data_IF_541036893860
#
_entry.id   IF_541036893860
#
_cell.length_a   1.000
_cell.length_b   1.000
_cell.length_c   1.000
_cell.angle_alpha   90.00
_cell.angle_beta   90.00
_cell.angle_gamma   90.00
#
_symmetry.space_group_name_H-M   'P 1'
#
loop_
_entity.id
_entity.type
_entity.pdbx_description
1 polymer ?
#
# COMPACT_ATOMS: atom_id res chain seq x y z
N UNK A 1 2.31 -13.53 -13.45
CA UNK A 1 1.95 -12.57 -11.86
C UNK A 1 1.78 -13.73 -10.73
N UNK A 2 3.03 -13.45 -9.97
CA UNK A 2 3.70 -13.97 -8.95
C UNK A 2 2.41 -13.06 -7.71
N UNK A 3 1.38 -14.31 -6.68
CA UNK A 3 0.71 -13.80 -5.84
C UNK A 3 0.93 -14.61 -4.92
N UNK A 4 2.13 -14.69 -4.36
CA UNK A 4 2.25 -15.51 -2.89
C UNK A 4 0.94 -15.47 -1.85
N UNK A 5 0.41 -16.73 -1.61
CA UNK A 5 -0.11 -16.78 -0.34
C UNK A 5 0.58 -16.41 1.08
N UNK A 6 -0.09 -16.22 2.21
CA UNK A 6 0.55 -16.15 3.26
C UNK A 6 1.16 -17.41 3.38
N UNK A 7 1.12 -18.59 3.22
CA UNK A 7 2.07 -19.83 3.49
C UNK A 7 3.27 -19.94 2.52
N UNK A 8 2.93 -19.00 1.14
CA UNK A 8 4.46 -18.87 0.16
C UNK A 8 5.36 -17.66 0.85
N UNK A 9 4.67 -16.68 1.42
CA UNK A 9 5.67 -15.86 1.92
C UNK A 9 4.95 -14.51 3.44
N UNK A 10 5.20 -15.19 4.62
CA UNK A 10 4.40 -14.37 5.68
C UNK A 10 4.89 -12.81 5.79
N UNK A 11 4.07 -12.06 5.81
CA UNK A 11 4.70 -10.50 5.82
C UNK A 11 5.47 -10.27 7.12
N UNK A 12 4.54 -11.19 7.63
CA UNK A 12 4.90 -10.69 9.27
C UNK A 12 6.36 -11.32 9.92
N UNK A 13 7.30 -12.10 9.06
CA UNK A 13 8.27 -12.67 9.03
C UNK A 13 9.47 -12.27 8.61
N UNK A 14 9.71 -11.83 8.66
CA UNK A 14 11.43 -11.02 8.04
C UNK A 14 12.10 -12.22 7.13
N UNK A 15 12.76 -13.16 7.63
CA UNK A 15 13.18 -14.32 6.97
C UNK A 15 12.29 -15.00 5.99
N UNK A 16 11.11 -15.29 6.21
CA UNK A 16 10.20 -15.81 5.13
C UNK A 16 10.22 -14.81 3.75
N UNK A 17 10.18 -13.41 4.29
CA UNK A 17 10.25 -12.43 3.06
C UNK A 17 11.61 -13.04 1.99
N UNK A 18 12.80 -12.70 2.78
CA UNK A 18 13.91 -12.59 2.26
C UNK A 18 14.45 -14.47 1.69
N UNK A 19 13.54 -15.32 1.90
CA UNK A 19 13.90 -17.14 1.51
C UNK A 19 12.79 -16.68 -0.41
N UNK A 20 11.74 -16.05 0.49
CA UNK A 20 10.93 -16.22 -1.15
C UNK A 20 11.35 -15.25 -2.26
N UNK A 21 11.81 -14.05 -2.03
CA UNK A 21 12.70 -13.09 -2.71
C UNK A 21 13.78 -14.12 -3.32
N UNK A 22 14.64 -14.20 -2.55
CA UNK A 22 15.66 -15.01 -3.04
C UNK A 22 15.68 -16.19 -3.72
N UNK A 23 14.21 -17.15 -3.80
CA UNK A 23 13.96 -18.44 -4.47
C UNK A 23 13.14 -18.28 -5.82
N UNK A 24 12.87 -16.34 -6.45
CA UNK A 24 12.61 -16.30 -7.19
C UNK A 24 13.96 -16.81 -8.54
N UNK A 25 12.91 -17.32 -9.43
CA UNK A 25 13.60 -18.16 -10.63
C UNK A 25 13.86 -17.00 -11.85
N UNK A 26 12.94 -15.76 -11.85
CA UNK A 26 12.50 -14.75 -13.06
C UNK A 26 12.89 -13.38 -12.66
N UNK A 27 13.66 -12.52 -13.25
CA UNK A 27 13.27 -11.16 -13.01
C UNK A 27 12.03 -10.78 -12.44
N UNK A 28 11.47 -9.82 -11.59
CA UNK A 28 10.89 -8.79 -11.05
C UNK A 28 10.79 -7.57 -11.47
N UNK A 29 10.27 -7.17 -12.56
CA UNK A 29 9.92 -5.70 -13.24
C UNK A 29 9.21 -4.80 -12.63
N UNK A 30 8.05 -5.41 -11.81
CA UNK A 30 6.85 -4.72 -11.13
C UNK A 30 6.40 -5.34 -9.74
N UNK A 31 6.46 -4.59 -9.05
CA UNK A 31 6.48 -4.76 -7.46
C UNK A 31 4.71 -3.73 -6.84
N UNK A 32 3.62 -4.57 -6.00
CA UNK A 32 2.35 -3.84 -5.64
C UNK A 32 2.38 -4.46 -4.53
N UNK A 33 2.74 -3.53 -3.59
CA UNK A 33 2.73 -3.85 -2.30
C UNK A 33 1.52 -3.22 -1.62
N UNK A 34 0.39 -4.47 -1.90
CA UNK A 34 -1.00 -4.20 -1.49
C UNK A 34 -1.25 -5.11 -0.53
N UNK A 35 -0.30 -5.97 0.15
CA UNK A 35 -1.14 -6.54 1.27
C UNK A 35 -1.05 -5.22 2.65
N UNK A 36 -1.92 -5.61 3.65
CA UNK A 36 -1.96 -4.76 4.35
C UNK A 36 -3.04 -4.96 5.54
N UNK A 37 -2.78 -4.78 6.66
CA UNK A 37 -4.00 -5.31 7.48
C UNK A 37 -4.24 -3.97 8.81
N UNK A 38 -5.54 -3.87 9.23
CA UNK A 38 -6.30 -2.51 10.07
C UNK A 38 -6.77 -2.51 10.89
N UNK A 39 -6.00 -2.66 12.05
CA UNK A 39 -6.04 -3.11 13.68
C UNK A 39 -7.30 -1.65 14.19
N UNK A 40 -8.06 -1.76 14.51
CA UNK A 40 -9.02 -0.83 15.00
C UNK A 40 -8.92 -0.78 16.60
N UNK A 41 -7.71 0.43 16.90
CA UNK A 41 -7.73 0.82 18.08
C UNK A 41 -7.88 2.33 18.74
N UNK A 42 -8.25 2.92 19.44
CA UNK A 42 -7.29 3.93 19.99
C UNK A 42 -6.29 3.57 20.62
N UNK A 43 -5.34 5.10 21.22
CA UNK A 43 -3.56 5.05 21.16
C UNK A 43 -3.82 4.18 22.92
N UNK A 44 -5.01 4.47 24.05
CA UNK A 44 -5.15 3.23 24.88
C UNK A 44 -5.01 2.09 24.96
N UNK A 45 -5.46 1.65 23.76
CA UNK A 45 -6.18 0.10 24.13
C UNK A 45 -5.45 -0.39 22.89
N UNK A 46 -4.16 0.20 22.24
CA UNK A 46 -3.59 -0.29 21.43
C UNK A 46 -2.34 -1.56 21.34
N UNK A 47 -2.85 -2.58 21.64
CA UNK A 47 -1.85 -3.54 22.13
C UNK A 47 -0.31 -3.98 21.20
N UNK A 48 0.10 -4.38 21.88
CA UNK A 48 1.52 -4.22 21.31
C UNK A 48 1.98 -5.17 19.93
N UNK A 49 0.66 -6.13 20.10
CA UNK A 49 0.88 -7.29 19.12
C UNK A 49 0.48 -6.51 17.92
N UNK A 50 -0.88 -6.18 18.27
CA UNK A 50 -1.31 -5.52 16.91
C UNK A 50 -0.73 -4.54 16.62
N UNK A 51 0.15 -3.46 17.11
CA UNK A 51 0.95 -2.70 16.74
C UNK A 51 1.94 -3.04 15.93
N UNK A 52 2.84 -4.21 16.75
CA UNK A 52 3.97 -4.76 15.83
C UNK A 52 3.51 -5.23 15.18
N UNK A 53 2.01 -6.29 14.62
CA UNK A 53 2.09 -7.23 13.23
C UNK A 53 1.81 -5.88 12.64
N UNK A 54 0.88 -4.67 12.54
CA UNK A 54 1.03 -3.25 11.36
C UNK A 54 1.82 -2.72 11.01
N UNK A 55 3.00 -2.63 11.99
CA UNK A 55 4.33 -2.41 11.08
C UNK A 55 4.82 -2.72 10.58
N UNK A 56 4.95 -4.44 10.13
CA UNK A 56 5.60 -5.63 9.65
C UNK A 56 4.88 -5.78 8.70
N UNK A 57 3.74 -5.73 8.51
CA UNK A 57 3.07 -5.91 7.66
C UNK A 57 2.82 -4.67 6.64
N UNK A 58 2.73 -3.48 6.96
CA UNK A 58 2.00 -2.73 6.29
C UNK A 58 3.47 -1.45 5.64
N UNK A 59 4.73 -2.06 6.59
CA UNK A 59 5.41 -1.06 6.39
C UNK A 59 6.80 -1.58 6.24
N UNK A 60 7.27 -2.62 7.20
CA UNK A 60 8.67 -3.00 6.96
C UNK A 60 8.57 -4.03 5.73
N UNK A 61 7.44 -4.76 5.54
CA UNK A 61 7.99 -5.54 4.68
C UNK A 61 7.51 -4.85 3.04
N UNK A 62 6.53 -3.96 2.69
CA UNK A 62 7.07 -3.10 1.73
C UNK A 62 8.26 -2.87 1.50
N UNK A 63 9.15 -2.76 2.58
CA UNK A 63 10.81 -2.39 2.63
C UNK A 63 11.63 -3.39 2.31
N UNK A 64 11.31 -4.47 3.29
CA UNK A 64 12.16 -5.75 2.64
C UNK A 64 11.73 -6.18 1.24
N UNK A 65 10.53 -6.05 0.52
CA UNK A 65 10.69 -6.56 -0.95
C UNK A 65 11.22 -5.53 -1.93
N UNK A 66 10.70 -4.55 -1.76
CA UNK A 66 11.67 -2.86 -2.51
C UNK A 66 13.05 -3.57 -2.05
N UNK A 67 13.72 -3.96 -1.02
CA UNK A 67 14.79 -3.68 -1.14
C UNK A 67 15.62 -5.20 -1.37
N UNK A 68 15.36 -5.81 -1.53
CA UNK A 68 15.11 -7.19 -2.29
C UNK A 68 15.20 -7.61 -3.75
N UNK A 69 14.48 -6.25 -4.17
CA UNK A 69 13.90 -6.95 -5.85
C UNK A 69 14.55 -5.55 -6.57
N UNK A 70 15.09 -4.28 -6.11
CA UNK A 70 15.77 -3.25 -6.53
C UNK A 70 17.05 -3.46 -7.42
N UNK A 71 18.11 -4.20 -6.71
CA UNK A 71 19.23 -4.65 -7.44
C UNK A 71 19.23 -4.96 -8.66
N UNK A 72 18.40 -6.08 -9.07
CA UNK A 72 17.61 -6.05 -9.85
C UNK A 72 17.30 -5.37 -11.18
N UNK A 73 16.53 -4.53 -10.53
CA UNK A 73 15.39 -3.57 -11.22
C UNK A 73 16.73 -2.83 -11.76
N UNK A 74 17.74 -1.96 -10.82
CA UNK A 74 18.75 -1.49 -11.65
C UNK A 74 20.04 -1.88 -12.38
N UNK A 75 20.12 -3.23 -12.15
CA UNK A 75 20.94 -3.36 -13.41
C UNK A 75 20.41 -3.18 -14.82
N UNK A 76 18.96 -3.73 -14.97
CA UNK A 76 18.09 -3.48 -16.11
C UNK A 76 17.50 -2.14 -16.33
N UNK A 77 18.07 -1.24 -15.40
CA UNK A 77 17.60 0.34 -15.63
C UNK A 77 16.36 0.42 -16.13
N UNK A 78 15.31 -0.95 -15.65
CA UNK A 78 13.67 -0.28 -15.04
C UNK A 78 13.30 -1.22 -14.01
N UNK A 79 11.99 -0.55 -13.85
CA UNK A 79 11.56 -0.96 -12.68
C UNK A 79 10.11 -0.22 -12.13
N UNK A 80 9.50 -0.65 -11.56
CA UNK A 80 7.93 -0.23 -11.34
C UNK A 80 7.49 -0.97 -9.82
N UNK A 81 7.38 0.43 -8.67
CA UNK A 81 7.00 0.05 -7.68
C UNK A 81 5.42 0.82 -7.32
N UNK A 82 4.40 0.37 -6.89
CA UNK A 82 3.76 0.86 -6.35
C UNK A 82 2.54 0.42 -5.08
N UNK A 83 3.13 1.07 -4.29
CA UNK A 83 2.92 0.75 -2.81
C UNK A 83 1.55 1.49 -2.53
N UNK A 84 0.39 0.33 -1.86
CA UNK A 84 -1.21 0.63 -1.86
C UNK A 84 -1.10 0.93 -0.53
N UNK A 85 -1.08 2.64 -0.51
CA UNK A 85 -1.34 3.36 0.82
C UNK A 85 -2.81 3.46 1.60
N UNK A 86 -3.34 4.51 1.53
CA UNK A 86 -4.65 4.82 2.24
C UNK A 86 -4.79 6.33 2.37
N UNK A 87 -6.19 6.89 1.91
CA UNK A 87 -6.04 8.22 2.27
C UNK A 87 -5.80 8.69 3.73
N UNK A 88 -6.26 7.58 4.87
CA UNK A 88 -5.44 7.82 5.99
C UNK A 88 -3.83 7.76 6.40
N UNK A 89 -3.19 7.80 5.15
CA UNK A 89 -1.79 8.12 5.31
C UNK A 89 -2.16 9.74 4.98
N UNK A 90 -2.70 10.46 4.66
CA UNK A 90 -2.29 11.99 4.34
C UNK A 90 -3.47 12.85 5.37
N UNK A 91 -4.91 11.88 5.82
CA UNK A 91 -5.94 12.25 6.77
C UNK A 91 -5.99 11.22 7.72
N UNK A 92 -6.98 11.44 9.11
CA UNK A 92 -6.48 10.46 9.96
C UNK A 92 -8.14 10.62 10.45
N UNK A 93 -8.73 9.47 11.36
CA UNK A 93 -9.82 9.42 11.97
C UNK A 93 -9.62 8.50 13.15
N UNK A 94 -10.32 8.95 14.43
CA UNK A 94 -10.38 8.41 15.81
C UNK A 94 -10.32 6.91 15.36
N UNK A 95 -9.27 6.01 16.40
CA UNK A 95 -9.31 4.36 16.30
C UNK A 95 -8.81 3.89 15.18
N UNK A 96 -7.52 4.66 14.49
CA UNK A 96 -6.75 4.80 13.28
C UNK A 96 -5.86 4.97 13.73
N UNK A 97 -5.08 4.91 14.81
CA UNK A 97 -3.59 5.56 15.49
C UNK A 97 -2.32 4.64 14.13
N UNK A 98 -2.37 3.47 14.52
CA UNK A 98 -1.33 2.42 14.40
C UNK A 98 -1.57 2.02 12.37
N UNK A 99 -2.90 2.17 12.13
CA UNK A 99 -3.10 2.03 10.53
C UNK A 99 -2.43 3.38 9.81
N UNK A 100 -3.02 4.26 10.46
CA UNK A 100 -2.50 5.66 10.17
C UNK A 100 -0.79 6.41 9.73
N UNK A 101 -0.38 5.76 11.16
CA UNK A 101 0.89 5.84 11.39
C UNK A 101 1.84 4.95 10.31
N UNK A 102 1.65 3.43 10.20
CA UNK A 102 2.13 3.36 9.19
C UNK A 102 1.95 3.14 7.87
N UNK A 103 0.48 3.69 6.83
CA UNK A 103 0.64 4.42 5.42
C UNK A 103 1.01 5.13 5.70
N UNK A 104 1.03 6.51 6.55
CA UNK A 104 2.34 7.64 6.50
C UNK A 104 3.61 7.14 6.36
N UNK A 105 4.14 6.44 6.80
CA UNK A 105 5.41 5.53 6.81
C UNK A 105 5.37 5.58 5.30
N UNK A 106 4.88 4.49 4.86
CA UNK A 106 4.61 4.18 3.64
C UNK A 106 4.78 5.28 2.56
N UNK A 107 3.68 6.23 2.55
CA UNK A 107 4.15 7.37 1.69
C UNK A 107 5.70 8.34 2.18
N UNK A 108 5.96 8.34 3.27
CA UNK A 108 7.59 8.99 3.50
C UNK A 108 8.76 7.68 2.78
N UNK A 109 8.45 6.26 2.49
CA UNK A 109 9.32 5.07 2.39
C UNK A 109 9.07 5.30 0.50
N UNK A 110 8.17 5.97 0.07
CA UNK A 110 7.53 6.16 -1.35
C UNK A 110 8.39 7.38 -2.11
N UNK A 111 8.64 8.24 -0.91
CA UNK A 111 8.90 9.41 -1.91
C UNK A 111 10.81 8.91 -1.22
N UNK A 112 11.22 8.60 -0.53
CA UNK A 112 12.74 8.22 -0.44
C UNK A 112 13.39 7.65 -1.46
N UNK A 113 12.53 6.37 -1.65
CA UNK A 113 12.88 5.50 -2.64
C UNK A 113 12.81 5.79 -4.00
N UNK A 114 11.57 6.98 -4.13
CA UNK A 114 11.27 7.66 -5.62
C UNK A 114 12.85 8.86 -5.99
N UNK A 115 13.68 9.14 -4.80
CA UNK A 115 14.68 9.85 -5.24
C UNK A 115 15.60 9.44 -5.41
N UNK A 116 16.07 7.77 -4.36
CA UNK A 116 17.05 7.26 -4.51
C UNK A 116 17.42 6.08 -5.93
N UNK A 117 15.95 6.17 -6.50
CA UNK A 117 16.05 4.89 -7.49
C UNK A 117 15.83 5.41 -9.01
N UNK A 118 15.33 6.72 -9.15
CA UNK A 118 14.52 7.63 -9.87
C UNK A 118 16.24 7.07 -11.18
N UNK A 119 17.37 7.58 -10.81
CA UNK A 119 18.64 7.45 -11.73
C UNK A 119 18.83 6.21 -12.33
N UNK A 120 18.08 5.51 -12.06
CA UNK A 120 18.49 3.98 -12.11
C UNK A 120 16.98 3.05 -13.05
N UNK A 121 16.00 4.14 -13.22
CA UNK A 121 14.94 3.79 -14.26
C UNK A 121 13.79 3.18 -13.40
N UNK A 122 13.93 3.11 -12.36
CA UNK A 122 12.87 2.82 -11.26
C UNK A 122 12.22 3.80 -11.00
N UNK A 123 10.43 3.90 -10.91
CA UNK A 123 9.80 4.53 -10.82
C UNK A 123 9.06 4.05 -9.60
N UNK A 124 9.11 5.20 -8.29
CA UNK A 124 7.86 4.54 -6.89
C UNK A 124 7.12 5.28 -7.09
N UNK A 125 5.70 5.30 -6.74
CA UNK A 125 4.56 5.58 -6.26
C UNK A 125 3.63 5.04 -5.35
N UNK A 126 2.89 5.74 -4.90
CA UNK A 126 1.63 5.51 -4.15
C UNK A 126 0.39 6.15 -4.13
N UNK A 127 -0.44 4.55 -4.75
CA UNK A 127 -1.67 5.00 -4.54
C UNK A 127 -2.57 4.96 -2.73
N UNK A 128 -3.29 6.12 -2.56
CA UNK A 128 -4.05 6.30 -1.47
C UNK A 128 -5.65 6.21 -2.01
N UNK A 129 -5.99 4.93 -1.50
CA UNK A 129 -7.54 4.48 -1.50
C UNK A 129 -8.14 5.22 -1.13
N UNK A 130 -9.39 5.97 -0.76
CA UNK A 130 -10.50 6.34 -0.19
C UNK A 130 -10.94 4.83 0.52
N UNK A 131 -12.35 5.23 0.67
CA UNK A 131 -13.80 3.96 0.97
C UNK A 131 -13.36 2.71 -0.14
N UNK A 132 -13.16 1.70 -0.16
CA UNK A 132 -13.23 0.91 -1.50
C UNK A 132 -14.19 -0.13 -1.10
N UNK A 133 -14.82 -0.53 -1.64
CA UNK A 133 -16.00 -1.97 -1.14
C UNK A 133 -15.20 -3.12 -1.33
N UNK A 134 -14.87 -3.25 0.09
CA UNK A 134 -14.03 -4.60 -0.18
C UNK A 134 -14.48 -5.55 1.16
N UNK A 135 -13.67 -6.73 1.05
CA UNK A 135 -14.28 -7.48 3.04
C UNK A 135 -14.08 -7.20 3.93
N UNK A 136 -12.72 -6.15 3.35
CA UNK A 136 -12.18 -5.83 4.98
C UNK A 136 -12.45 -4.44 5.18
N UNK A 137 -13.59 -3.92 4.11
CA UNK A 137 -14.10 -2.85 4.43
C UNK A 137 -15.78 -3.56 5.13
N UNK A 138 -16.04 -4.24 4.69
CA UNK A 138 -17.27 -4.82 4.97
C UNK A 138 -16.95 -5.81 6.55
N UNK A 139 -16.35 -6.23 6.69
CA UNK A 139 -15.78 -6.81 8.16
C UNK A 139 -15.48 -5.93 8.90
N UNK A 140 -15.00 -4.48 8.61
CA UNK A 140 -14.66 -3.30 9.80
C UNK A 140 -15.95 -2.62 10.05
N UNK A 141 -17.00 -2.86 9.27
CA UNK A 141 -18.23 -1.35 9.74
C UNK A 141 -19.67 -2.17 9.32
N UNK A 142 -20.42 -1.80 10.38
CA UNK A 142 -21.90 -2.13 10.25
C UNK A 142 -22.68 -1.38 8.64
N UNK A 143 -23.64 -2.02 8.52
CA UNK A 143 -24.12 -1.70 7.97
C UNK A 143 -24.92 -0.14 7.22
N UNK A 144 -25.14 0.29 8.86
CA UNK A 144 -25.25 2.30 9.46
C UNK A 144 -24.24 2.77 8.78
N UNK A 145 -23.06 2.30 9.16
CA UNK A 145 -22.04 2.98 9.01
C UNK A 145 -21.42 2.86 7.45
N UNK A 146 -21.45 2.23 6.92
CA UNK A 146 -20.95 2.14 5.84
C UNK A 146 -22.11 3.11 4.70
N UNK A 147 -23.34 3.30 5.23
CA UNK A 147 -24.43 4.96 4.91
C UNK A 147 -23.63 5.39 5.05
N UNK A 148 -23.40 5.83 6.34
CA UNK A 148 -22.79 7.28 6.54
C UNK A 148 -21.30 7.56 6.22
N UNK A 149 -20.61 6.03 6.02
CA UNK A 149 -19.31 6.42 4.45
C UNK A 149 -19.76 6.73 3.60
N UNK A 150 -20.75 6.29 3.06
CA UNK A 150 -20.38 6.72 2.02
C UNK A 150 -21.72 8.15 1.75
N UNK A 151 -22.80 8.77 2.66
CA UNK A 151 -22.72 10.21 2.74
C UNK A 151 -21.90 10.80 2.93
N UNK A 152 -20.22 10.44 3.61
CA UNK A 152 -19.65 11.12 4.15
C UNK A 152 -18.70 11.60 2.91
N UNK A 153 -18.50 10.63 2.11
CA UNK A 153 -18.03 10.65 0.44
C UNK A 153 -18.78 12.03 -0.40
N UNK A 154 -18.00 12.51 -1.33
CA UNK A 154 -18.85 13.40 -2.02
C UNK A 154 -19.43 12.93 -3.40
N UNK A 155 -18.69 11.63 -3.71
CA UNK A 155 -19.34 11.12 -4.79
C UNK A 155 -20.23 10.20 -4.33
N UNK A 156 -20.78 10.07 -2.80
CA UNK A 156 -21.68 9.36 -2.36
C UNK A 156 -21.75 7.86 -2.31
N UNK A 157 -20.61 7.28 -2.64
CA UNK A 157 -20.34 6.00 -2.35
C UNK A 157 -19.21 5.65 -2.72
N UNK A 158 -18.76 3.90 -2.12
CA UNK A 158 -17.53 3.84 -2.33
C UNK A 158 -17.17 3.26 -3.37
N UNK A 159 -15.70 3.37 -3.34
CA UNK A 159 -14.94 2.90 -5.03
C UNK A 159 -15.44 1.48 -5.17
N UNK A 160 -15.43 0.79 -6.28
CA UNK A 160 -15.02 -0.55 -6.38
C UNK A 160 -13.08 -0.79 -6.52
N UNK A 161 -12.94 -2.23 -6.68
CA UNK A 161 -11.51 -2.30 -6.51
C UNK A 161 -11.35 -2.18 -8.17
N UNK A 162 -11.96 -2.70 -9.12
CA UNK A 162 -11.47 -2.29 -10.16
C UNK A 162 -11.05 -0.64 -10.76
N UNK A 163 -11.88 0.32 -9.99
CA UNK A 163 -11.59 1.57 -10.18
C UNK A 163 -9.88 2.30 -9.66
N UNK A 164 -9.95 1.52 -8.32
CA UNK A 164 -8.49 1.61 -7.74
C UNK A 164 -7.23 1.31 -8.81
N UNK A 165 -7.79 -0.29 -9.41
CA UNK A 165 -6.81 -1.25 -10.05
C UNK A 165 -6.46 -0.23 -11.03
N UNK A 166 -7.23 0.39 -12.17
CA UNK A 166 -6.51 1.31 -13.64
C UNK A 166 -5.66 2.32 -12.88
N UNK A 167 -5.78 2.73 -12.06
CA UNK A 167 -4.37 3.82 -11.89
C UNK A 167 -3.61 2.98 -11.24
N UNK A 168 -3.12 1.71 -10.46
CA UNK A 168 -1.96 1.11 -10.25
C UNK A 168 -1.27 0.79 -11.69
N UNK A 169 -2.32 -0.30 -12.46
CA UNK A 169 -1.91 -0.23 -14.00
C UNK A 169 -1.42 1.37 -14.64
N UNK A 170 -2.04 1.88 -14.94
CA UNK A 170 -0.98 3.17 -15.34
C UNK A 170 0.11 3.45 -14.45
N UNK A 171 0.31 3.23 -13.31
CA UNK A 171 1.21 3.32 -12.84
C UNK A 171 2.47 2.69 -12.76
N UNK A 172 2.03 1.05 -12.94
CA UNK A 172 3.02 -0.11 -13.20
C UNK A 172 3.35 0.22 -15.11
N UNK A 173 2.53 1.26 -15.68
CA UNK A 173 2.34 0.30 -16.90
C UNK A 173 3.41 1.66 -17.55
N UNK A 174 3.96 0.95 -19.44
CA UNK A 174 5.08 2.03 -19.82
C UNK A 174 4.32 3.50 -20.27
N UNK A 175 3.13 3.86 -20.04
CA UNK A 175 2.96 5.83 -20.08
C UNK A 175 3.32 5.94 -19.07
N UNK A 176 3.56 5.39 -17.65
CA UNK A 176 4.16 6.05 -16.57
C UNK A 176 5.24 6.48 -17.12
N UNK A 177 6.44 7.25 -17.82
CA UNK A 177 7.22 7.40 -17.87
C UNK A 177 7.92 8.17 -17.18
N UNK A 178 7.34 9.42 -16.50
CA UNK A 178 7.86 10.91 -15.62
C UNK A 178 7.16 10.63 -13.65
N UNK A 179 6.64 9.98 -13.76
CA UNK A 179 5.64 10.24 -12.47
C UNK A 179 6.80 9.21 -11.27
N UNK A 180 7.07 9.71 -10.47
CA UNK A 180 7.86 9.04 -9.19
C UNK A 180 7.67 9.82 -8.12
N UNK A 181 7.61 9.33 -6.99
CA UNK A 181 7.36 10.09 -5.79
C UNK A 181 6.18 10.52 -5.35
N UNK A 182 5.00 10.60 -6.12
CA UNK A 182 3.72 10.92 -6.31
C UNK A 182 2.88 9.98 -5.51
N UNK A 183 1.97 10.48 -4.57
CA UNK A 183 1.17 9.81 -3.87
C UNK A 183 -0.53 10.60 -4.58
N UNK A 184 -1.14 9.09 -5.10
CA UNK A 184 -2.35 9.48 -6.17
C UNK A 184 -3.36 9.19 -5.05
N UNK A 185 -4.44 10.37 -4.88
CA UNK A 185 -5.64 9.81 -4.06
C UNK A 185 -6.53 9.23 -4.96
N UNK A 186 -7.26 8.33 -5.05
CA UNK A 186 -8.74 7.87 -5.35
C UNK A 186 -9.35 7.71 -4.47
N UNK A 187 -10.23 8.65 -4.17
CA UNK A 187 -11.13 8.54 -2.92
C UNK A 187 -12.63 9.31 -3.15
N UNK A 188 -12.98 9.35 -4.26
CA UNK A 188 -14.17 10.64 -4.44
C UNK A 188 -14.67 11.53 -3.83
N UNK A 189 -12.92 12.30 -3.47
CA UNK A 189 -12.63 13.63 -3.14
C UNK A 189 -13.00 13.66 -1.59
N UNK A 190 -13.13 12.81 -0.63
CA UNK A 190 -13.49 12.38 0.68
C UNK A 190 -11.88 13.29 1.16
N UNK A 191 -10.83 13.36 0.73
CA UNK A 191 -9.85 14.26 1.55
C UNK A 191 -10.02 15.67 1.30
N UNK A 192 -10.92 16.05 0.47
CA UNK A 192 -11.07 17.21 0.00
C UNK A 192 -11.70 18.00 0.94
N UNK A 193 -12.41 17.69 2.36
CA UNK A 193 -13.28 18.38 2.83
C UNK A 193 -12.76 18.32 4.50
#
# INVERSE_FOLDING_TARGET
MLRPTRQDMDLGDGPSVEAYCSALSCPVDILVNNAGINPLAGVAELSDEAMHDALRINLEAPLRLTRALVPGMRERGYGRIVNIASVFGVVSKARRTIYSTTKSGLLGLTRAAAVELAPFGVLVNAVAPGFVDTELTRQNNTPEQLQIICEGIPQQRMASPEEIAVVVAFLCGQANSYMTGQTIAVDGGFTCL
#
